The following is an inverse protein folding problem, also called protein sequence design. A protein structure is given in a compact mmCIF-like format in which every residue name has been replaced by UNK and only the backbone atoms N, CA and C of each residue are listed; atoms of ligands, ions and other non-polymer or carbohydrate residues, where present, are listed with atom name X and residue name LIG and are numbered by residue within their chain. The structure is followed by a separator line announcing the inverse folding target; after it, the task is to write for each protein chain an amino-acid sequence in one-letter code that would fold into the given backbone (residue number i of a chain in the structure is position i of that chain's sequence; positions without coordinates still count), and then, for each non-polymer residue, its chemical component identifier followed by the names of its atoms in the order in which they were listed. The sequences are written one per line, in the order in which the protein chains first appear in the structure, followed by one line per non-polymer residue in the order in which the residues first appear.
data_IF_386311045262
#
_entry.id   IF_386311045262
#
_cell.length_a   1.000
_cell.length_b   1.000
_cell.length_c   1.000
_cell.angle_alpha   90.00
_cell.angle_beta   90.00
_cell.angle_gamma   90.00
#
_symmetry.space_group_name_H-M   'P 1'
#
loop_
_entity.id
_entity.type
_entity.pdbx_description
1 polymer ?
#
# COMPACT_ATOMS: atom_id res chain seq x y z
N UNK A 1 -16.92 2.85 3.07
CA UNK A 1 -15.57 2.19 3.57
C UNK A 1 -14.41 2.08 2.67
N UNK A 2 -13.02 2.50 3.53
CA UNK A 2 -11.99 2.11 2.89
C UNK A 2 -10.90 1.33 3.66
N UNK A 3 -10.50 0.44 2.48
CA UNK A 3 -9.70 -0.54 2.47
C UNK A 3 -8.37 -0.28 2.28
N UNK A 4 -7.79 -0.71 3.04
CA UNK A 4 -6.28 -0.92 3.01
C UNK A 4 -5.65 -1.90 2.08
N UNK A 5 -4.46 -1.86 1.06
CA UNK A 5 -4.20 -2.79 0.25
C UNK A 5 -2.59 -2.69 0.28
N UNK A 6 -2.15 -4.04 0.97
CA UNK A 6 -0.52 -3.83 1.45
C UNK A 6 -0.10 -4.79 -0.17
N UNK A 7 0.93 -4.06 -0.77
CA UNK A 7 1.49 -4.53 -1.69
C UNK A 7 2.64 -5.62 -1.05
N UNK A 8 2.79 -6.98 -1.33
CA UNK A 8 3.55 -8.07 -0.83
C UNK A 8 3.67 -8.79 -2.06
N UNK A 9 3.63 -8.36 -3.24
CA UNK A 9 3.63 -9.58 -4.26
C UNK A 9 5.24 -9.58 -5.13
N UNK A 10 6.09 -8.82 -5.01
CA UNK A 10 7.89 -8.94 -5.61
C UNK A 10 8.06 -9.76 -5.34
N UNK A 11 9.02 -9.91 -5.99
CA UNK A 11 9.89 -11.31 -5.44
C UNK A 11 10.81 -11.46 -4.89
N UNK A 12 11.17 -10.06 -4.09
CA UNK A 12 12.24 -9.45 -2.92
C UNK A 12 13.97 -10.17 -3.26
N UNK A 13 14.33 -10.07 -4.58
CA UNK A 13 15.02 -10.80 -4.87
C UNK A 13 16.96 -10.44 -4.70
N UNK A 14 16.48 -9.26 -4.22
CA UNK A 14 17.72 -8.26 -3.59
C UNK A 14 17.75 -8.40 -2.12
N UNK A 15 16.77 -9.14 -1.40
CA UNK A 15 16.66 -8.83 -0.35
C UNK A 15 17.59 -10.41 0.61
N UNK A 16 17.48 -11.12 0.07
CA UNK A 16 17.78 -12.12 0.70
C UNK A 16 17.25 -13.66 0.23
N UNK A 17 18.13 -14.73 0.53
CA UNK A 17 17.32 -15.99 -0.16
C UNK A 17 15.72 -16.80 0.82
N UNK A 18 16.24 -16.53 1.89
CA UNK A 18 15.08 -17.39 2.82
C UNK A 18 15.30 -16.72 4.58
N UNK A 19 13.85 -16.10 5.18
CA UNK A 19 12.57 -15.83 4.70
C UNK A 19 12.57 -14.51 3.51
N UNK A 20 11.70 -14.48 2.77
CA UNK A 20 11.42 -13.62 1.33
C UNK A 20 11.44 -12.28 2.80
N UNK A 21 12.26 -10.94 2.42
CA UNK A 21 10.98 -9.89 3.05
C UNK A 21 10.18 -9.66 3.57
N UNK A 22 8.89 -9.89 2.71
CA UNK A 22 7.79 -10.18 2.72
C UNK A 22 7.67 -10.46 4.44
N UNK A 23 7.64 -11.05 4.88
CA UNK A 23 7.69 -12.04 5.80
C UNK A 23 7.91 -11.99 7.20
N UNK A 24 9.20 -11.08 7.08
CA UNK A 24 9.89 -10.70 7.75
C UNK A 24 9.07 -8.66 8.36
N UNK A 25 9.13 -8.12 7.03
CA UNK A 25 8.83 -6.61 7.58
C UNK A 25 6.78 -6.15 7.59
N UNK A 26 6.53 -7.52 6.44
CA UNK A 26 5.09 -7.60 6.82
C UNK A 26 4.30 -7.14 8.26
N UNK A 27 4.58 -7.58 9.48
CA UNK A 27 4.15 -7.83 10.86
C UNK A 27 4.20 -6.19 10.96
N UNK A 28 5.11 -5.64 10.79
CA UNK A 28 5.53 -3.77 11.22
C UNK A 28 4.21 -2.85 10.47
N UNK A 29 3.97 -3.65 9.15
CA UNK A 29 3.45 -2.94 8.13
C UNK A 29 1.86 -3.17 8.83
N UNK A 30 1.52 -4.21 8.87
CA UNK A 30 0.24 -4.32 9.65
C UNK A 30 0.22 -3.97 10.82
N UNK A 31 0.73 -4.12 11.53
CA UNK A 31 0.99 -3.63 13.27
C UNK A 31 1.02 -1.85 13.03
N UNK A 32 1.13 -1.19 12.08
CA UNK A 32 1.09 0.47 11.89
C UNK A 32 -0.58 0.44 11.34
N UNK A 33 -0.81 -0.42 10.40
CA UNK A 33 -2.57 0.02 9.75
C UNK A 33 -3.59 -0.36 10.71
N UNK A 34 -3.09 -1.43 11.60
CA UNK A 34 -3.99 -1.53 12.63
C UNK A 34 -4.02 -0.55 13.94
N UNK A 35 -3.55 0.00 13.82
CA UNK A 35 -3.36 1.58 14.73
C UNK A 35 -3.59 2.73 14.01
N UNK A 36 -4.52 2.86 12.78
CA UNK A 36 -4.56 3.83 12.12
C UNK A 36 -6.40 3.64 12.27
N UNK A 37 -6.77 4.82 12.66
CA UNK A 37 -7.98 5.13 13.21
C UNK A 37 -8.95 4.97 12.18
N UNK A 38 -9.21 5.19 10.77
CA UNK A 38 -10.06 5.62 9.92
C UNK A 38 -9.67 4.78 8.88
N UNK A 39 -8.84 3.37 8.56
CA UNK A 39 -9.32 2.11 8.04
C UNK A 39 -10.57 1.26 8.47
N UNK A 40 -10.98 0.76 7.55
CA UNK A 40 -12.21 -0.30 7.89
C UNK A 40 -11.58 -1.59 7.88
N UNK A 41 -10.79 -2.24 6.99
CA UNK A 41 -10.19 -3.38 6.34
C UNK A 41 -8.80 -3.11 5.65
N UNK A 42 -8.30 -4.45 6.11
CA UNK A 42 -7.04 -4.47 5.15
C UNK A 42 -6.95 -5.93 4.66
N UNK A 43 -6.01 -5.83 2.84
CA UNK A 43 -5.70 -6.83 2.55
C UNK A 43 -4.60 -6.99 1.65
N UNK A 44 -4.09 -8.17 1.86
CA UNK A 44 -2.54 -8.33 1.50
C UNK A 44 -2.41 -9.17 0.29
N UNK A 45 -1.64 -8.37 -0.49
CA UNK A 45 -1.73 -9.07 -2.32
C UNK A 45 -0.49 -9.60 -2.06
N UNK A 46 -0.31 -11.29 -2.54
CA UNK A 46 0.60 -11.99 -2.09
C UNK A 46 0.87 -12.34 -4.12
N UNK A 47 1.84 -12.68 -4.44
CA UNK A 47 2.55 -13.44 -5.87
C UNK A 47 3.73 -14.26 -5.62
N UNK A 48 4.68 -13.72 -5.53
CA UNK A 48 6.12 -14.57 -5.86
C UNK A 48 6.26 -15.49 -5.11
N UNK A 49 6.21 -15.05 -3.29
CA UNK A 49 6.44 -15.74 -2.07
C UNK A 49 4.97 -16.53 -1.26
N UNK A 50 4.84 -17.64 -0.90
CA UNK A 50 3.36 -17.47 -0.17
C UNK A 50 4.22 -17.28 1.23
N UNK A 51 3.47 -16.45 2.17
CA UNK A 51 3.69 -15.45 3.15
C UNK A 51 2.90 -15.94 4.27
N UNK A 52 2.79 -16.48 5.27
CA UNK A 52 1.72 -16.29 6.27
C UNK A 52 1.45 -14.99 6.98
N UNK A 53 -0.03 -14.63 6.67
CA UNK A 53 -0.63 -13.68 7.32
C UNK A 53 -1.82 -13.78 7.93
N UNK A 54 -1.62 -12.82 9.27
CA UNK A 54 -2.66 -12.79 10.16
C UNK A 54 -3.65 -11.99 9.20
N UNK A 55 -4.97 -12.36 8.38
CA UNK A 55 -5.34 -11.25 7.86
C UNK A 55 -5.94 -12.02 6.69
N UNK A 56 -6.89 -11.13 5.61
CA UNK A 56 -7.24 -11.17 4.19
C UNK A 56 -6.32 -10.97 3.28
N UNK A 57 -5.76 -12.37 2.45
CA UNK A 57 -4.79 -12.60 1.10
C UNK A 57 -5.44 -12.57 0.07
N UNK A 58 -5.18 -11.92 -0.97
CA UNK A 58 -5.26 -12.37 -2.14
C UNK A 58 -3.69 -12.67 -2.57
N UNK A 59 -3.78 -13.87 -3.98
CA UNK A 59 -2.71 -14.32 -4.57
C UNK A 59 -2.99 -13.84 -5.91
N UNK A 60 -1.95 -12.71 -6.58
CA UNK A 60 -2.01 -12.50 -7.97
C UNK A 60 -0.91 -13.06 -8.93
N UNK A 61 -1.42 -13.86 -9.94
CA UNK A 61 -0.83 -14.52 -10.30
C UNK A 61 0.04 -13.86 -11.68
N UNK A 62 -0.45 -12.67 -11.77
CA UNK A 62 0.50 -11.69 -12.82
C UNK A 62 1.49 -11.04 -12.17
N UNK A 63 1.26 -11.27 -11.21
CA UNK A 63 2.34 -10.09 -10.25
C UNK A 63 4.21 -10.02 -10.87
N UNK A 64 4.04 -10.49 -11.89
CA UNK A 64 5.24 -10.50 -12.91
C UNK A 64 5.55 -9.09 -13.85
N UNK A 65 4.23 -8.70 -13.90
CA UNK A 65 3.98 -7.84 -14.72
C UNK A 65 3.96 -6.37 -14.51
N UNK A 66 4.39 -6.43 -13.49
CA UNK A 66 4.75 -5.27 -12.44
C UNK A 66 3.58 -4.64 -11.48
N UNK A 67 4.07 -3.91 -10.44
CA UNK A 67 3.27 -3.18 -9.14
C UNK A 67 1.44 -3.43 -9.69
N UNK A 68 1.53 -2.56 -10.78
CA UNK A 68 0.14 -1.97 -11.32
C UNK A 68 -0.54 -3.67 -11.52
N UNK A 69 -0.30 -4.46 -12.14
CA UNK A 69 -0.87 -5.66 -11.94
C UNK A 69 -1.48 -6.19 -10.55
N UNK A 70 -0.53 -6.33 -9.74
CA UNK A 70 -0.59 -6.34 -8.40
C UNK A 70 -1.74 -6.06 -7.42
N UNK A 71 -1.66 -4.36 -8.11
CA UNK A 71 -2.74 -3.42 -7.47
C UNK A 71 -3.89 -3.82 -8.11
N UNK A 72 -4.01 -4.24 -9.02
CA UNK A 72 -5.49 -4.41 -10.06
C UNK A 72 -6.12 -5.44 -9.48
N UNK A 73 -5.24 -6.42 -9.56
CA UNK A 73 -5.46 -7.79 -8.69
C UNK A 73 -6.40 -7.70 -7.44
N UNK A 74 -5.56 -6.70 -6.57
CA UNK A 74 -6.04 -6.44 -4.64
C UNK A 74 -7.22 -5.39 -4.97
N UNK A 75 -7.51 -4.65 -5.74
CA UNK A 75 -8.71 -3.90 -6.13
C UNK A 75 -9.80 -4.50 -6.56
N UNK A 76 -9.49 -5.58 -7.45
CA UNK A 76 -10.76 -6.45 -7.50
C UNK A 76 -11.00 -7.12 -6.69
N UNK A 77 -10.28 -7.71 -5.52
CA UNK A 77 -11.00 -8.37 -4.93
C UNK A 77 -11.33 -7.60 -3.30
N UNK A 78 -11.15 -6.53 -3.22
CA UNK A 78 -12.15 -5.46 -2.69
C UNK A 78 -13.85 -5.82 -2.66
N UNK A 79 -14.35 -5.49 -1.45
CA UNK A 79 -15.77 -5.37 -1.63
C UNK A 79 -16.76 -4.37 -2.55
N UNK A 80 -17.66 -4.24 -2.93
CA UNK A 80 -18.23 -3.31 -3.29
C UNK A 80 -19.02 -1.89 -2.96
N UNK A 81 -18.94 -2.54 -1.44
CA UNK A 81 -18.67 -1.10 -0.24
C UNK A 81 -17.39 -0.36 -0.19
N UNK A 82 -16.70 -0.54 -0.46
CA UNK A 82 -15.12 0.10 -0.29
C UNK A 82 -15.21 1.13 -1.54
N UNK A 83 -15.20 2.36 -0.76
CA UNK A 83 -15.41 3.64 -2.03
C UNK A 83 -13.74 3.91 -2.10
N UNK A 84 -12.75 3.78 -1.66
CA UNK A 84 -11.20 4.24 -2.37
C UNK A 84 -10.49 2.82 -1.16
N UNK A 85 -9.41 2.47 -1.94
CA UNK A 85 -8.25 2.12 -1.66
C UNK A 85 -7.16 2.57 -0.90
N UNK A 86 -6.55 2.22 0.53
CA UNK A 86 -5.33 3.07 0.75
C UNK A 86 -3.91 1.98 0.85
N UNK A 87 -3.02 2.12 -0.16
CA UNK A 87 -2.24 1.63 -0.77
C UNK A 87 -0.98 1.56 -0.08
N UNK A 88 -0.35 0.98 0.76
CA UNK A 88 1.00 0.41 1.56
C UNK A 88 1.94 -0.47 0.83
N UNK A 89 3.12 -0.27 0.75
CA UNK A 89 4.29 -1.56 0.51
C UNK A 89 4.72 -2.17 1.81
N UNK A 90 4.62 -3.52 1.39
CA UNK A 90 5.14 -4.48 2.39
C UNK A 90 6.17 -4.18 3.31
N UNK A 91 7.25 -3.49 2.39
CA UNK A 91 8.64 -3.16 2.50
C UNK A 91 8.60 -2.12 3.19
N UNK A 92 7.51 -1.08 3.58
CA UNK A 92 7.91 0.30 4.54
C UNK A 92 7.52 -0.32 6.00
N UNK A 93 8.39 -0.98 6.80
CA UNK A 93 8.18 -1.10 7.92
C UNK A 93 8.14 0.24 8.86
N UNK A 94 8.68 1.31 8.81
CA UNK A 94 8.30 2.20 9.26
C UNK A 94 7.41 3.08 9.14
N UNK A 95 6.05 2.32 8.48
CA UNK A 95 4.97 3.37 7.99
C UNK A 95 4.27 4.02 8.94
N UNK A 96 4.07 5.55 9.31
CA UNK A 96 3.53 5.93 10.58
C UNK A 96 1.54 5.39 10.63
N UNK A 97 1.16 5.28 11.03
CA UNK A 97 -0.13 5.13 11.27
C UNK A 97 -0.90 6.85 11.06
N UNK A 98 -0.32 7.62 11.50
CA UNK A 98 -0.95 8.86 11.37
C UNK A 98 -1.05 9.48 9.81
N UNK A 99 0.16 9.24 9.04
CA UNK A 99 0.52 9.44 8.18
C UNK A 99 -1.23 8.99 7.02
N UNK A 100 -1.39 7.48 7.27
CA UNK A 100 -2.56 7.15 6.96
C UNK A 100 -3.69 7.90 7.18
N UNK A 101 -4.33 7.99 8.61
CA UNK A 101 -5.37 9.16 9.02
C UNK A 101 -5.26 10.20 8.31
N UNK A 102 -4.03 10.72 7.95
CA UNK A 102 -4.15 12.43 7.20
C UNK A 102 -4.14 12.44 6.19
N UNK A 103 -3.81 11.22 5.19
CA UNK A 103 -4.47 10.76 3.53
C UNK A 103 -5.59 10.89 3.97
N UNK A 104 -6.14 9.77 4.05
CA UNK A 104 -8.04 9.71 4.28
C UNK A 104 -8.88 11.07 4.67
N UNK A 105 -8.11 11.74 5.57
CA UNK A 105 -8.84 12.74 6.53
C UNK A 105 -8.90 13.64 5.28
N UNK A 106 -7.67 14.10 4.38
CA UNK A 106 -7.33 15.08 3.38
C UNK A 106 -8.42 14.45 1.91
N UNK A 107 -8.51 13.05 1.74
CA UNK A 107 -9.44 13.03 1.39
C UNK A 107 -10.75 13.43 1.22
N UNK A 108 -11.40 12.66 2.43
CA UNK A 108 -12.67 12.98 2.66
C UNK A 108 -12.66 14.62 2.95
N UNK A 109 -12.29 15.11 2.98
CA UNK A 109 -12.77 16.79 3.66
C UNK A 109 -12.66 17.35 2.08
N UNK A 110 -11.62 16.89 0.80
CA UNK A 110 -10.80 17.82 -0.35
C UNK A 110 -11.49 17.13 -1.72
N UNK A 111 -11.44 15.64 -1.32
CA UNK A 111 -12.24 14.61 -2.27
C UNK A 111 -10.28 14.29 -3.62
N UNK A 112 -10.65 14.22 -4.77
CA UNK A 112 -9.84 13.67 -5.28
C UNK A 112 -9.53 12.16 -6.08
N UNK A 113 -9.19 11.88 -6.78
CA UNK A 113 -8.94 10.73 -7.90
C UNK A 113 -7.90 9.84 -7.09
N UNK A 114 -6.79 10.76 -6.66
CA UNK A 114 -5.45 10.11 -6.09
C UNK A 114 -4.55 10.98 -5.14
N UNK A 115 -4.10 10.58 -3.75
CA UNK A 115 -3.85 11.73 -2.56
C UNK A 115 -2.86 10.62 -2.32
N UNK A 116 -1.62 11.81 -1.79
CA UNK A 116 -0.64 10.83 -1.82
C UNK A 116 -0.13 11.62 -0.80
N UNK A 117 0.74 10.90 0.31
CA UNK A 117 1.80 11.18 1.00
C UNK A 117 3.29 12.15 0.73
N UNK A 118 3.64 13.28 1.38
CA UNK A 118 4.79 13.42 0.88
C UNK A 118 5.65 13.94 2.12
N UNK A 119 6.97 13.72 2.17
CA UNK A 119 7.98 13.26 3.25
C UNK A 119 8.86 14.51 2.78
N UNK A 120 9.41 15.72 2.66
CA UNK A 120 10.11 16.62 2.46
C UNK A 120 10.04 16.75 0.81
N UNK A 121 8.65 17.35 0.94
CA UNK A 121 8.46 17.19 -0.93
C UNK A 121 8.55 15.77 -1.64
N UNK A 122 8.81 14.71 -1.57
CA UNK A 122 8.98 13.64 -1.79
C UNK A 122 7.83 12.58 -1.82
N UNK A 123 6.76 12.45 -2.94
CA UNK A 123 5.67 11.37 -2.36
C UNK A 123 6.46 9.99 -2.63
N UNK A 124 5.79 9.40 -1.13
CA UNK A 124 5.69 8.28 -1.29
C UNK A 124 4.81 7.17 -0.97
N UNK A 125 4.35 6.65 -0.08
CA UNK A 125 3.21 5.95 0.39
C UNK A 125 2.77 6.51 1.60
N UNK A 126 1.27 6.15 2.08
CA UNK A 126 0.63 5.60 1.62
C UNK A 126 -0.19 6.89 0.78
N UNK A 127 -0.53 6.24 -0.41
CA UNK A 127 -1.32 6.03 -1.57
C UNK A 127 -2.18 5.99 -1.83
N UNK A 128 -3.81 6.65 -1.64
CA UNK A 128 -5.30 6.37 -1.78
C UNK A 128 -5.69 6.85 -3.26
N UNK A 129 -6.58 5.87 -3.49
CA UNK A 129 -7.20 6.04 -5.10
C UNK A 129 -8.03 6.10 -4.50
N UNK A 130 -9.41 6.82 -4.90
CA UNK A 130 -10.85 6.85 -4.80
C UNK A 130 -10.91 5.83 -6.27
N UNK A 131 -12.31 5.00 -5.87
CA UNK A 131 -13.07 4.13 -6.66
C UNK A 131 -13.34 4.52 -8.53
N UNK A 132 -13.22 5.96 -8.75
CA UNK A 132 -12.78 6.46 -9.89
C UNK A 132 -11.38 6.32 -10.53
N UNK A 133 -10.68 6.32 -9.86
CA UNK A 133 -8.85 5.94 -10.10
C UNK A 133 -9.01 4.60 -10.58
N UNK A 134 -9.50 3.50 -10.01
CA UNK A 134 -8.90 2.30 -9.95
C UNK A 134 -9.04 1.42 -11.66
N UNK A 135 -10.20 2.30 -12.55
CA UNK A 135 -9.44 1.58 -13.76
C UNK A 135 -8.68 2.04 -14.49
N UNK A 136 -7.93 2.59 -14.02
CA UNK A 136 -6.66 3.97 -14.85
C UNK A 136 -5.65 3.44 -14.41
N UNK A 137 -5.30 2.65 -13.25
CA UNK A 137 -4.13 2.37 -12.58
C UNK A 137 -3.33 1.28 -14.19
N UNK A 138 -1.82 2.50 -13.93
CA UNK A 138 -1.10 1.89 -15.27
C UNK A 138 -0.10 0.12 -14.30
N UNK A 139 0.71 0.46 -15.50
CA UNK A 139 1.43 -1.63 -14.75
C UNK A 139 2.75 -1.06 -13.94
N UNK A 140 3.03 0.38 -13.98
CA UNK A 140 4.22 0.91 -13.15
C UNK A 140 3.52 1.15 -11.65
N UNK A 141 1.84 0.84 -11.37
CA UNK A 141 1.26 0.89 -9.86
C UNK A 141 0.71 2.56 -9.78
N UNK A 142 0.35 2.46 -8.85
CA UNK A 142 -0.25 4.44 -8.03
C UNK A 142 1.13 5.37 -8.69
N UNK A 143 2.35 5.18 -8.37
CA UNK A 143 3.20 6.17 -8.61
C UNK A 143 3.08 6.86 -10.57
N UNK A 144 2.23 5.77 -11.41
CA UNK A 144 1.94 6.25 -12.17
C UNK A 144 0.86 7.36 -12.94
N UNK A 145 0.31 7.44 -11.77
CA UNK A 145 -0.80 8.40 -11.62
C UNK A 145 -0.56 9.83 -11.08
N UNK A 146 -1.26 11.02 -11.20
CA UNK A 146 -0.79 12.10 -10.71
C UNK A 146 -1.38 11.76 -9.20
N UNK A 147 -1.48 12.51 -8.47
CA UNK A 147 -1.77 12.64 -7.30
C UNK A 147 -1.45 13.79 -6.39
N UNK A 148 -3.17 14.33 -5.85
CA UNK A 148 -2.73 15.62 -4.54
C UNK A 148 -1.43 15.15 -3.57
N UNK A 149 -0.82 15.82 -3.10
CA UNK A 149 0.37 15.39 -2.07
C UNK A 149 -0.67 15.69 -0.88
N UNK A 150 -0.25 15.20 0.44
CA UNK A 150 -0.51 16.42 1.86
C UNK A 150 0.77 15.80 2.64
N UNK A 151 1.20 16.85 2.83
CA UNK A 151 2.57 17.31 3.69
C UNK A 151 2.70 16.58 5.13
N UNK A 152 3.32 14.93 5.39
CA UNK A 152 3.86 14.39 6.33
C UNK A 152 5.43 14.86 6.46
N UNK A 153 5.49 15.91 6.22
CA UNK A 153 7.03 16.15 6.95
C UNK A 153 7.79 16.48 8.23
N UNK A 154 6.29 16.40 8.89
CA UNK A 154 6.49 16.04 10.85
C UNK A 154 6.90 14.52 10.86
N UNK A 155 6.84 13.65 9.69
CA UNK A 155 6.62 12.13 10.19
C UNK A 155 7.55 11.08 9.80
N UNK A 156 8.13 10.24 10.30
CA UNK A 156 8.85 9.33 9.56
C UNK A 156 8.42 8.87 8.37
N UNK A 157 9.12 8.83 7.03
CA UNK A 157 9.05 7.92 6.02
C UNK A 157 9.06 6.57 6.04
N UNK A 158 7.95 5.84 5.58
CA UNK A 158 7.84 4.32 5.75
C UNK A 158 9.32 3.36 5.73
N UNK A 159 10.36 4.13 4.97
CA UNK A 159 11.21 3.52 4.72
C UNK A 159 10.92 2.34 3.15
N UNK A 160 11.98 1.80 2.68
CA UNK A 160 12.40 1.15 2.13
C UNK A 160 13.44 0.38 2.02
N UNK A 161 13.33 -1.32 2.24
CA UNK A 161 14.19 -1.98 2.43
C UNK A 161 14.06 -3.16 1.66
N UNK A 162 15.11 -2.60 0.63
CA UNK A 162 16.18 -3.72 -0.28
C UNK A 162 16.67 -4.98 -0.04
N UNK A 163 17.40 -4.91 0.93
CA UNK A 163 18.65 -5.80 1.64
C UNK A 163 18.42 -5.68 2.49
N UNK A 164 18.63 -7.26 2.88
CA UNK A 164 18.27 -8.23 4.88
C UNK A 164 20.14 -7.10 5.12
N UNK A 165 19.58 -6.38 6.13
CA UNK A 165 20.85 -6.49 6.66
C UNK A 165 21.41 -7.19 8.18
#
# INVERSE_FOLDING_TARGET
MISAIVLAAGASSRYGTSPPKQQELLPHVLAALRRAASLDDVLVVLGAHDVEVDGRTVRCPDWERGPGASLRCGLEALPASAEAALVVLADGPELDPRAVDRVIESWRREGGDVVAAAYGGVRLHPVLLARSAWPFVPDEGARGLEARLVDCDDLTPPGDVDVRR
#
